data_IF_339499759709
#
_entry.id   IF_339499759709
#
_cell.length_a   1.000
_cell.length_b   1.000
_cell.length_c   1.000
_cell.angle_alpha   90.00
_cell.angle_beta   90.00
_cell.angle_gamma   90.00
#
_symmetry.space_group_name_H-M   'P 1'
#
loop_
_entity.id
_entity.type
_entity.pdbx_description
1 polymer ?
#
# COMPACT_ATOMS: atom_id res chain seq x y z
N UNK A 1 61.59 63.46 12.69
CA UNK A 1 60.76 63.03 14.06
C UNK A 1 59.29 63.78 13.22
N UNK A 2 58.34 62.94 13.18
CA UNK A 2 57.92 61.67 14.21
C UNK A 2 56.77 61.36 13.25
N UNK A 3 56.47 60.02 13.21
CA UNK A 3 55.61 59.47 12.24
C UNK A 3 53.73 59.79 12.41
N UNK A 4 53.09 59.78 11.33
CA UNK A 4 51.98 60.08 11.04
C UNK A 4 51.45 58.39 11.64
N UNK A 5 50.13 59.23 12.05
CA UNK A 5 49.00 57.59 12.76
C UNK A 5 47.86 57.33 11.66
N UNK A 6 48.24 55.94 10.90
CA UNK A 6 47.08 55.28 10.16
C UNK A 6 46.46 54.24 10.50
N UNK A 7 45.72 54.44 11.72
CA UNK A 7 44.57 52.80 11.99
C UNK A 7 44.27 52.28 11.04
N UNK A 8 44.72 51.16 10.80
CA UNK A 8 43.99 49.90 9.91
C UNK A 8 43.26 49.72 10.73
N UNK A 9 41.94 49.71 10.11
CA UNK A 9 40.91 49.21 10.63
C UNK A 9 40.94 47.58 9.77
N UNK A 10 41.24 46.51 10.34
CA UNK A 10 41.21 45.54 9.53
C UNK A 10 39.77 44.69 10.22
N UNK A 11 38.66 44.61 9.06
CA UNK A 11 37.12 43.89 9.17
C UNK A 11 37.17 42.40 8.87
N UNK A 12 37.53 42.13 9.46
CA UNK A 12 36.99 40.67 9.62
C UNK A 12 36.26 40.03 9.05
N UNK A 13 35.43 39.81 7.47
CA UNK A 13 33.88 39.40 7.72
C UNK A 13 34.41 37.78 7.58
N UNK A 14 34.05 36.98 8.60
CA UNK A 14 33.67 35.99 8.88
C UNK A 14 32.48 35.56 7.84
N UNK A 15 32.90 35.00 6.76
CA UNK A 15 31.89 34.39 6.26
C UNK A 15 31.31 33.34 6.08
N UNK A 16 30.27 33.29 7.38
CA UNK A 16 29.24 31.68 7.37
C UNK A 16 28.69 31.34 6.59
N UNK A 17 29.44 30.54 5.48
CA UNK A 17 28.93 29.57 4.81
C UNK A 17 28.38 28.54 5.47
N UNK A 18 26.81 28.78 6.02
CA UNK A 18 26.15 27.58 6.23
C UNK A 18 26.27 26.95 5.19
N UNK A 19 26.53 25.78 5.18
CA UNK A 19 26.06 24.70 4.62
C UNK A 19 24.85 24.24 4.98
N UNK A 20 23.35 24.02 4.56
CA UNK A 20 22.56 23.77 5.22
C UNK A 20 22.30 22.74 4.58
N UNK A 21 22.98 21.40 4.93
CA UNK A 21 22.99 20.02 4.75
C UNK A 21 20.72 19.92 4.80
N UNK A 22 20.62 20.21 3.64
CA UNK A 22 19.18 19.47 3.34
C UNK A 22 19.23 18.17 3.76
N UNK A 23 18.45 18.18 5.02
CA UNK A 23 17.82 16.73 5.44
C UNK A 23 17.13 15.44 4.00
N UNK A 24 17.62 14.68 3.42
CA UNK A 24 16.71 14.25 2.44
C UNK A 24 15.25 14.23 2.89
N UNK A 25 14.30 14.49 1.58
CA UNK A 25 12.97 14.51 2.20
C UNK A 25 12.61 12.69 3.06
N UNK A 26 11.93 12.88 3.96
CA UNK A 26 11.38 11.49 4.29
C UNK A 26 10.70 10.71 3.42
N UNK A 27 9.06 11.28 2.75
CA UNK A 27 8.41 11.23 1.58
C UNK A 27 8.61 11.81 0.16
N UNK A 28 8.51 11.03 -0.77
CA UNK A 28 8.34 11.88 -2.47
C UNK A 28 7.33 11.52 -2.89
N UNK A 29 6.52 12.02 -3.60
CA UNK A 29 5.57 11.70 -4.27
C UNK A 29 5.72 10.85 -5.41
N UNK A 30 5.15 10.15 -5.83
CA UNK A 30 5.59 8.76 -6.97
C UNK A 30 4.47 9.07 -8.05
N UNK A 31 4.89 9.83 -9.33
CA UNK A 31 3.67 10.31 -10.14
C UNK A 31 4.16 8.38 -11.03
N UNK A 32 2.50 7.90 -11.14
CA UNK A 32 2.86 6.39 -12.22
C UNK A 32 1.66 7.01 -12.85
N UNK A 33 1.44 8.23 -14.15
CA UNK A 33 0.94 8.71 -14.59
C UNK A 33 -0.49 9.07 -14.49
N UNK A 34 -1.29 7.60 -14.25
CA UNK A 34 -2.90 7.68 -13.97
C UNK A 34 -3.26 7.60 -12.66
N UNK A 35 -1.92 7.82 -12.01
CA UNK A 35 -2.67 8.48 -10.37
C UNK A 35 -0.94 8.95 -10.01
N UNK A 36 -1.11 9.13 -8.78
CA UNK A 36 -0.49 9.85 -7.98
C UNK A 36 -0.14 9.26 -6.34
N UNK A 37 0.71 8.93 -5.63
CA UNK A 37 0.82 8.46 -4.28
C UNK A 37 2.00 9.30 -3.68
N UNK A 38 1.32 9.40 -2.60
CA UNK A 38 2.87 10.06 -1.40
C UNK A 38 3.40 8.88 -0.50
N UNK A 39 4.77 8.42 -0.85
CA UNK A 39 5.40 7.56 -0.43
C UNK A 39 6.50 7.92 0.63
N UNK A 40 7.20 6.69 1.25
CA UNK A 40 8.80 6.73 1.59
C UNK A 40 9.79 7.68 0.79
N UNK A 41 10.55 8.08 0.65
CA UNK A 41 11.58 8.40 -0.32
C UNK A 41 12.34 7.51 -0.95
N UNK A 42 12.75 6.13 0.07
CA UNK A 42 13.06 4.95 -0.20
C UNK A 42 12.26 4.06 -0.83
N UNK A 43 10.70 4.28 -1.31
CA UNK A 43 10.58 3.14 -2.26
C UNK A 43 10.84 3.59 -3.42
N UNK A 44 10.46 2.19 -4.27
CA UNK A 44 10.98 2.62 -5.93
C UNK A 44 9.62 1.74 -6.59
N UNK A 45 9.23 2.68 -7.77
CA UNK A 45 8.85 1.84 -9.07
C UNK A 45 9.60 0.66 -9.66
N UNK A 46 9.19 -0.36 -9.77
CA UNK A 46 10.10 -1.70 -10.37
C UNK A 46 9.16 -1.76 -11.87
N UNK A 47 9.68 -1.63 -12.97
CA UNK A 47 8.92 -1.92 -14.23
C UNK A 47 8.76 -3.42 -14.51
N UNK A 48 7.25 -3.26 -14.78
CA UNK A 48 7.03 -4.53 -15.43
C UNK A 48 5.88 -3.86 -16.52
N UNK A 49 5.33 -5.11 -17.55
CA UNK A 49 4.75 -5.05 -18.73
C UNK A 49 3.92 -5.50 -18.42
N UNK A 50 2.45 -4.86 -18.62
CA UNK A 50 0.85 -5.41 -18.26
C UNK A 50 0.30 -5.68 -19.84
N UNK A 51 -0.11 -6.37 -19.87
CA UNK A 51 -1.07 -6.79 -21.15
C UNK A 51 -2.06 -6.07 -21.81
N UNK A 52 -3.25 -6.40 -20.45
CA UNK A 52 -4.51 -5.89 -20.70
C UNK A 52 -4.72 -4.16 -19.58
N UNK A 53 -4.15 -4.49 -18.30
CA UNK A 53 -4.73 -3.64 -17.19
C UNK A 53 -3.13 -3.10 -17.30
N UNK A 54 -3.57 -1.40 -16.64
CA UNK A 54 -2.34 -0.32 -15.65
C UNK A 54 -2.23 -1.03 -14.52
N UNK A 55 -0.88 -1.62 -15.30
CA UNK A 55 -0.74 -2.26 -13.49
C UNK A 55 0.97 -2.13 -13.25
N UNK A 56 1.57 -1.86 -11.97
CA UNK A 56 2.79 -2.31 -11.23
C UNK A 56 3.03 -2.39 -10.28
N UNK A 57 4.73 -2.33 -10.08
CA UNK A 57 5.46 -2.81 -8.19
C UNK A 57 5.82 -1.76 -7.64
N UNK A 58 6.15 -1.50 -6.68
CA UNK A 58 6.90 -0.90 -5.95
C UNK A 58 7.78 -1.54 -4.72
N UNK A 59 8.96 -1.77 -5.26
CA UNK A 59 9.68 -2.23 -3.97
C UNK A 59 9.56 -1.18 -2.56
N UNK A 60 9.61 -2.12 -1.62
CA UNK A 60 9.46 -0.98 -0.08
C UNK A 60 10.74 -1.67 0.51
N UNK A 61 11.09 -0.58 1.42
CA UNK A 61 12.04 -1.16 2.23
C UNK A 61 11.84 -2.34 3.06
N UNK A 62 12.80 -3.25 3.71
CA UNK A 62 13.24 -4.55 3.81
C UNK A 62 12.74 -5.46 3.02
N UNK A 63 12.83 -5.28 1.73
CA UNK A 63 12.28 -6.24 0.61
C UNK A 63 11.12 -6.44 0.35
N UNK A 64 10.37 -5.62 1.06
CA UNK A 64 8.65 -6.16 0.55
C UNK A 64 8.30 -5.56 -0.83
N UNK A 65 7.32 -6.06 -1.54
CA UNK A 65 6.74 -5.27 -2.70
C UNK A 65 5.13 -5.50 -2.57
N UNK A 66 4.68 -4.48 -3.53
CA UNK A 66 3.27 -4.07 -3.18
C UNK A 66 3.30 -3.96 -4.79
N UNK A 67 1.52 -4.61 -5.29
CA UNK A 67 1.42 -4.33 -6.95
C UNK A 67 0.21 -3.51 -6.31
N UNK A 68 -0.10 -3.04 -7.69
CA UNK A 68 -1.52 -2.05 -8.32
C UNK A 68 -1.83 -2.69 -9.19
N UNK A 69 -2.99 -2.30 -9.61
CA UNK A 69 -3.58 -2.99 -10.61
C UNK A 69 -5.29 -1.83 -11.16
N UNK A 70 -4.85 -1.47 -12.67
CA UNK A 70 -5.79 -0.30 -12.75
C UNK A 70 -6.08 -0.60 -14.00
N UNK A 71 -8.00 -1.31 -14.31
CA UNK A 71 -8.67 -1.29 -15.27
C UNK A 71 -9.78 -2.21 -15.41
N UNK A 72 -11.10 -2.66 -16.06
CA UNK A 72 -12.44 -3.02 -15.68
C UNK A 72 -11.82 -4.78 -15.02
N UNK A 73 -10.83 -5.60 -15.36
CA UNK A 73 -10.71 -6.71 -14.68
C UNK A 73 -9.79 -6.71 -13.17
N UNK A 74 -9.59 -5.20 -12.68
CA UNK A 74 -8.98 -5.10 -11.23
C UNK A 74 -9.73 -6.29 -10.78
N UNK A 75 -8.97 -7.16 -9.72
CA UNK A 75 -10.39 -7.74 -8.95
C UNK A 75 -10.39 -7.13 -7.03
N UNK A 76 -11.37 -7.51 -6.37
CA UNK A 76 -11.69 -6.71 -5.19
C UNK A 76 -11.26 -6.89 -3.95
N UNK A 77 -9.67 -7.31 -3.94
CA UNK A 77 -9.01 -7.83 -3.18
C UNK A 77 -9.91 -8.93 -1.90
N UNK A 78 -11.13 -9.60 -2.36
CA UNK A 78 -10.96 -10.85 -1.56
C UNK A 78 -10.39 -11.92 -1.22
N UNK A 79 -10.30 -12.44 0.27
CA UNK A 79 -9.50 -13.77 1.01
C UNK A 79 -9.56 -14.84 0.24
N UNK A 80 -8.63 -15.44 0.33
CA UNK A 80 -8.79 -16.59 -0.60
C UNK A 80 -9.44 -17.74 1.42
N UNK A 81 -10.32 -18.02 0.96
CA UNK A 81 -11.45 -18.59 2.07
C UNK A 81 -10.99 -20.30 2.73
N UNK A 82 -10.48 -19.85 3.78
CA UNK A 82 -9.99 -21.44 4.18
C UNK A 82 -11.56 -22.22 5.10
N UNK A 83 -12.14 -22.21 4.10
CA UNK A 83 -13.38 -22.81 4.93
C UNK A 83 -14.02 -22.70 4.07
N UNK A 84 -15.40 -23.70 4.19
CA UNK A 84 -16.57 -23.79 3.33
C UNK A 84 -17.79 -23.74 3.87
N UNK A 85 -18.67 -23.68 3.49
CA UNK A 85 -20.16 -23.57 4.12
C UNK A 85 -21.30 -24.95 3.13
N UNK A 86 -21.46 -25.76 3.51
CA UNK A 86 -22.15 -26.61 2.71
C UNK A 86 -23.84 -27.33 3.21
N UNK A 87 -25.33 -26.89 3.22
CA UNK A 87 -26.35 -27.53 4.17
C UNK A 87 -26.27 -27.20 5.57
N UNK A 88 -25.63 -26.05 5.31
CA UNK A 88 -25.79 -25.62 7.12
C UNK A 88 -24.67 -25.64 7.65
N UNK A 89 -23.77 -26.79 7.31
CA UNK A 89 -22.37 -27.21 7.53
C UNK A 89 -21.56 -25.87 8.03
N UNK A 90 -20.13 -26.18 8.76
CA UNK A 90 -19.15 -25.72 8.25
C UNK A 90 -18.21 -25.72 8.32
N UNK A 91 -17.17 -26.16 7.24
CA UNK A 91 -15.92 -26.97 7.17
C UNK A 91 -14.54 -26.00 7.40
N UNK A 92 -13.81 -26.45 7.55
CA UNK A 92 -12.49 -25.87 7.74
C UNK A 92 -11.45 -26.49 7.06
N UNK A 93 -10.33 -25.74 5.98
CA UNK A 93 -9.24 -26.30 5.42
C UNK A 93 -8.32 -27.41 6.61
N UNK A 94 -8.08 -28.69 6.04
CA UNK A 94 -7.01 -29.39 7.37
C UNK A 94 -5.73 -28.10 6.74
N UNK A 95 -5.02 -27.88 7.81
CA UNK A 95 -4.09 -27.83 8.40
C UNK A 95 -2.85 -28.86 7.49
N UNK A 96 -3.38 -30.47 7.38
CA UNK A 96 -2.21 -30.76 6.61
C UNK A 96 -2.38 -31.16 5.14
N UNK A 97 -3.82 -30.17 4.19
CA UNK A 97 -3.62 -29.81 3.30
C UNK A 97 -2.53 -29.63 2.11
N UNK A 98 -2.29 -30.03 0.93
CA UNK A 98 -1.76 -29.75 0.31
C UNK A 98 -2.56 -28.58 -0.99
N UNK A 99 -1.70 -27.50 -1.15
CA UNK A 99 -2.43 -26.36 -2.25
C UNK A 99 -3.12 -27.26 -3.37
N UNK A 100 -2.57 -28.46 -3.80
CA UNK A 100 -3.31 -28.99 -4.64
C UNK A 100 -4.80 -29.76 -4.37
N UNK A 101 -4.84 -30.42 -3.18
CA UNK A 101 -6.11 -31.06 -2.44
C UNK A 101 -6.12 -30.38 -1.54
N UNK A 102 -7.27 -29.87 -2.03
CA UNK A 102 -8.24 -28.90 -0.77
C UNK A 102 -8.53 -29.89 0.57
N UNK A 103 -8.47 -30.23 1.25
CA UNK A 103 -9.20 -31.52 2.69
C UNK A 103 -9.96 -30.36 3.26
N UNK A 104 -11.40 -31.08 3.63
CA UNK A 104 -12.31 -29.81 4.56
C UNK A 104 -12.78 -30.69 5.77
N UNK A 105 -12.38 -30.33 6.91
CA UNK A 105 -12.79 -31.52 8.13
C UNK A 105 -14.17 -30.61 8.78
N UNK A 106 -15.42 -30.69 9.01
CA UNK A 106 -16.74 -30.45 9.53
C UNK A 106 -16.03 -30.10 10.85
N UNK A 107 -16.58 -28.66 11.00
CA UNK A 107 -15.94 -27.76 12.19
C UNK A 107 -17.28 -28.17 13.32
N UNK A 108 -18.69 -27.69 12.38
CA UNK A 108 -19.62 -27.20 13.55
C UNK A 108 -21.10 -27.19 12.38
N UNK A 109 -21.89 -26.42 12.78
CA UNK A 109 -23.01 -25.87 12.18
C UNK A 109 -22.98 -24.25 12.06
N UNK A 110 -23.03 -24.16 10.67
CA UNK A 110 -22.62 -22.73 10.44
C UNK A 110 -23.35 -21.61 11.18
N UNK A 111 -24.59 -21.52 11.03
CA UNK A 111 -25.40 -20.40 12.35
C UNK A 111 -24.66 -20.52 13.96
N UNK A 112 -23.81 -21.46 13.94
CA UNK A 112 -23.49 -21.15 15.12
C UNK A 112 -21.44 -20.36 15.23
N UNK A 113 -21.23 -20.38 14.16
CA UNK A 113 -19.65 -20.17 14.04
C UNK A 113 -19.75 -18.87 13.19
N UNK A 114 -18.78 -18.33 14.41
CA UNK A 114 -18.28 -17.23 13.95
C UNK A 114 -17.31 -16.93 12.74
N UNK A 115 -17.63 -16.98 11.89
CA UNK A 115 -16.51 -16.87 10.75
C UNK A 115 -15.79 -15.75 10.48
N UNK A 116 -16.02 -14.63 10.80
CA UNK A 116 -15.28 -13.92 10.79
C UNK A 116 -13.60 -14.09 11.64
N UNK A 117 -13.46 -15.28 12.63
CA UNK A 117 -12.69 -15.64 13.32
C UNK A 117 -11.61 -16.53 12.24
N UNK A 118 -12.27 -16.95 11.11
CA UNK A 118 -11.50 -17.63 10.19
C UNK A 118 -11.00 -16.72 9.26
N UNK A 119 -11.07 -15.58 8.82
CA UNK A 119 -10.63 -14.38 8.09
C UNK A 119 -9.23 -14.01 8.79
N UNK A 120 -7.82 -14.10 7.87
CA UNK A 120 -6.86 -13.56 8.12
C UNK A 120 -6.90 -11.59 8.10
N UNK A 121 -7.54 -11.19 7.37
CA UNK A 121 -8.20 -9.58 7.11
C UNK A 121 -9.19 -9.13 7.89
N UNK A 122 -8.64 -7.88 8.25
CA UNK A 122 -10.66 -6.89 8.59
C UNK A 122 -10.92 -6.08 7.53
N UNK A 123 -11.27 -5.73 7.17
CA UNK A 123 -12.19 -4.87 6.07
C UNK A 123 -13.06 -3.49 6.31
N UNK A 124 -12.12 -2.28 6.54
CA UNK A 124 -12.88 -1.52 6.95
C UNK A 124 -13.24 -0.68 5.49
N UNK A 125 -13.94 0.30 5.48
CA UNK A 125 -14.39 1.42 3.90
C UNK A 125 -14.17 3.11 4.77
N UNK A 126 -13.42 3.60 3.74
CA UNK A 126 -13.43 5.08 3.83
C UNK A 126 -13.69 5.98 2.76
N UNK A 127 -13.18 7.15 2.52
CA UNK A 127 -13.18 7.81 0.91
C UNK A 127 -11.58 8.27 1.01
N UNK A 128 -11.30 7.68 -0.71
CA UNK A 128 -9.90 8.61 -0.64
C UNK A 128 -10.01 8.84 -2.19
N UNK A 129 -9.77 10.12 -2.78
CA UNK A 129 -9.59 11.45 -3.91
C UNK A 129 -11.38 11.29 -4.10
N UNK A 130 -12.02 11.09 -3.10
CA UNK A 130 -13.61 11.30 -3.38
C UNK A 130 -14.33 10.09 -3.82
N UNK A 131 -13.82 8.89 -3.69
CA UNK A 131 -14.28 7.42 -3.67
C UNK A 131 -14.54 6.68 -2.95
N UNK A 132 -15.47 5.98 -2.52
CA UNK A 132 -15.27 5.12 -1.60
C UNK A 132 -14.29 3.79 -1.66
N UNK A 133 -13.08 3.98 -1.14
CA UNK A 133 -12.70 2.98 -1.14
C UNK A 133 -12.93 1.79 0.63
N UNK A 134 -12.61 0.45 -0.50
CA UNK A 134 -12.39 -0.81 0.67
C UNK A 134 -10.86 -0.95 1.07
N UNK A 135 -10.85 -0.90 2.09
CA UNK A 135 -9.41 -0.48 3.06
C UNK A 135 -8.96 -2.46 3.89
N UNK A 136 -8.18 -3.16 3.14
CA UNK A 136 -7.89 -4.42 3.70
C UNK A 136 -6.61 -4.29 4.48
N UNK A 137 -6.77 -4.73 5.69
CA UNK A 137 -5.24 -4.98 6.81
C UNK A 137 -5.55 -6.11 7.63
N UNK A 138 -4.72 -6.49 7.60
CA UNK A 138 -4.42 -7.81 8.73
C UNK A 138 -4.60 -7.55 10.05
N UNK A 139 -5.46 -8.88 10.41
CA UNK A 139 -5.59 -9.14 12.09
C UNK A 139 -4.50 -8.35 12.54
N UNK A 140 -3.40 -9.44 12.00
CA UNK A 140 -1.89 -10.06 12.84
C UNK A 140 -1.27 -9.38 11.58
N UNK A 141 -0.26 -8.39 12.29
CA UNK A 141 1.25 -8.00 11.17
C UNK A 141 1.60 -8.42 10.80
N UNK A 142 2.10 -9.06 9.25
CA UNK A 142 2.85 -9.64 8.56
C UNK A 142 2.08 -11.18 8.95
N UNK A 143 0.86 -11.18 8.98
CA UNK A 143 -0.03 -12.03 8.32
C UNK A 143 -1.43 -11.59 7.67
N UNK A 144 -1.38 -12.19 6.47
CA UNK A 144 -2.61 -11.46 5.80
C UNK A 144 -2.33 -10.03 4.43
N UNK A 145 -2.82 -9.59 4.60
CA UNK A 145 -2.92 -8.68 3.10
C UNK A 145 -3.22 -7.15 3.30
N UNK A 146 -2.51 -6.19 3.35
CA UNK A 146 -2.62 -4.58 3.56
C UNK A 146 -2.80 -3.81 2.01
N UNK A 147 -4.08 -3.71 1.91
CA UNK A 147 -4.75 -3.45 0.49
C UNK A 147 -5.84 -2.01 0.70
N UNK A 148 -5.61 -2.16 -0.65
CA UNK A 148 -7.17 -0.69 -1.19
C UNK A 148 -7.90 -1.55 -2.47
N UNK A 149 -8.98 -0.82 -2.21
CA UNK A 149 -9.82 -1.50 -3.89
C UNK A 149 -10.67 -0.02 -3.75
N UNK A 150 -10.86 0.16 -5.19
CA UNK A 150 -11.85 1.32 -5.39
C UNK A 150 -12.78 0.91 -6.55
N UNK A 151 -13.99 0.64 -6.35
CA UNK A 151 -15.05 0.22 -7.59
C UNK A 151 -14.78 1.37 -8.65
N UNK A 152 -14.79 1.93 -8.63
CA UNK A 152 -15.53 3.19 -9.54
C UNK A 152 -14.11 4.43 -9.96
N UNK A 153 -13.74 4.32 -11.00
CA UNK A 153 -12.56 5.00 -11.10
C UNK A 153 -12.82 6.12 -12.03
N UNK A 154 -13.13 5.94 -13.34
CA UNK A 154 -13.59 6.49 -14.22
C UNK A 154 -14.34 5.60 -15.23
N UNK A 155 -15.13 5.85 -16.25
CA UNK A 155 -15.79 5.16 -17.23
C UNK A 155 -15.15 4.59 -18.62
N UNK A 156 -14.92 3.90 -18.48
CA UNK A 156 -13.72 3.20 -19.96
C UNK A 156 -15.17 2.25 -20.45
N UNK A 157 -15.35 3.15 -21.42
CA UNK A 157 -16.25 2.62 -22.75
C UNK A 157 -17.69 2.07 -21.90
N UNK A 158 -17.92 0.55 -22.15
CA UNK A 158 -19.19 0.43 -21.51
C UNK A 158 -18.87 -0.08 -20.22
N UNK A 159 -18.11 -0.16 -18.91
CA UNK A 159 -17.70 -0.47 -18.14
C UNK A 159 -17.18 0.57 -17.44
N UNK A 160 -16.52 0.35 -16.10
CA UNK A 160 -15.79 1.19 -15.53
C UNK A 160 -14.54 0.67 -14.88
N UNK A 161 -13.28 1.59 -14.64
CA UNK A 161 -11.87 1.26 -14.98
C UNK A 161 -12.18 0.94 -12.79
N UNK A 162 -11.48 0.21 -12.29
CA UNK A 162 -11.70 -0.28 -10.85
C UNK A 162 -9.92 -0.14 -10.49
N UNK A 163 -9.28 0.10 -9.60
CA UNK A 163 -8.36 0.11 -8.93
C UNK A 163 -8.19 -0.87 -8.20
N UNK A 164 -6.94 -1.48 -7.64
CA UNK A 164 -6.76 -1.88 -6.48
C UNK A 164 -5.13 -1.79 -6.13
N UNK A 165 -4.59 -1.44 -4.78
CA UNK A 165 -3.13 -1.71 -4.80
C UNK A 165 -2.91 -2.46 -3.28
N UNK A 166 -2.40 -3.83 -3.19
CA UNK A 166 -2.18 -4.19 -2.18
C UNK A 166 -0.38 -5.05 -1.79
N UNK A 167 0.01 -4.93 -1.24
CA UNK A 167 1.03 -6.04 -0.19
C UNK A 167 0.51 -7.64 0.37
N UNK A 168 0.99 -8.53 0.49
CA UNK A 168 1.09 -9.74 1.65
C UNK A 168 2.15 -9.44 2.40
N UNK A 169 1.75 -10.03 3.78
CA UNK A 169 2.04 -10.26 4.89
C UNK A 169 3.60 -9.41 4.96
N UNK A 170 3.70 -7.66 4.62
CA UNK A 170 4.22 -6.81 4.92
C UNK A 170 4.77 -6.50 6.59
N UNK A 171 6.09 -6.07 6.65
CA UNK A 171 6.38 -5.58 7.91
C UNK A 171 5.72 -4.48 8.52
N UNK A 172 5.75 -4.74 9.96
CA UNK A 172 4.42 -3.40 10.45
C UNK A 172 5.04 -2.34 10.18
N UNK A 173 6.18 -1.71 9.63
CA UNK A 173 6.31 -0.15 9.32
C UNK A 173 6.06 -0.22 7.75
N UNK A 174 5.99 -0.90 6.87
CA UNK A 174 5.84 -0.79 5.58
C UNK A 174 4.05 -1.07 5.73
N UNK A 175 3.80 -1.62 6.39
CA UNK A 175 2.36 -2.08 6.49
C UNK A 175 1.58 -0.47 6.99
N UNK A 176 2.11 -0.03 7.92
CA UNK A 176 1.41 1.11 8.98
C UNK A 176 1.83 2.46 7.44
N UNK A 177 3.13 2.77 6.97
CA UNK A 177 3.26 3.27 6.11
C UNK A 177 1.97 3.32 4.70
N UNK A 178 1.75 2.16 4.54
CA UNK A 178 1.31 1.77 3.26
C UNK A 178 0.00 2.12 3.37
N UNK A 179 -0.87 1.89 4.59
CA UNK A 179 -2.12 2.62 5.14
C UNK A 179 -2.04 4.30 5.15
N UNK A 180 -1.11 4.37 5.12
CA UNK A 180 -1.13 6.45 5.59
C UNK A 180 -0.77 6.91 3.91
N UNK A 181 -0.03 5.97 3.31
CA UNK A 181 0.16 6.16 1.81
C UNK A 181 -1.30 6.37 0.48
N UNK A 182 -1.97 5.47 1.17
CA UNK A 182 -3.60 5.51 0.67
C UNK A 182 -4.10 6.73 0.88
N UNK A 183 -4.32 7.26 1.80
CA UNK A 183 -5.11 8.22 2.14
C UNK A 183 -4.20 9.56 1.10
N UNK A 184 -3.25 9.35 0.44
CA UNK A 184 -2.62 10.38 -0.16
C UNK A 184 -2.62 9.99 -2.26
N UNK A 185 -3.85 8.91 -2.29
CA UNK A 185 -4.05 8.61 -3.70
C UNK A 185 -4.80 9.73 -4.51
N UNK A 186 -4.16 10.18 -5.58
CA UNK A 186 -4.83 10.93 -6.58
C UNK A 186 -4.78 10.11 -7.94
N UNK A 187 -6.09 10.60 -8.75
CA UNK A 187 -6.28 9.45 -10.04
C UNK A 187 -6.42 10.68 -10.56
N UNK A 188 -5.45 10.48 -11.96
CA UNK A 188 -5.61 11.54 -13.03
C UNK A 188 -5.62 11.05 -14.23
N UNK A 189 -6.85 11.57 -15.24
CA UNK A 189 -6.94 11.23 -16.07
C UNK A 189 -6.15 11.60 -17.08
#
# INVERSE_FOLDING_TARGET
>A
MSLTNHGILIAIFVFLSACHTRKPAETKMLDLGQFTITVPATWSPVKVRGIDSYVGLIALDYGDTINFDLGWYSNSLEEDQKFEILNGDFYVLDSASSDSVRNFTFYGKADTVDVERFMENKITWTTVDGRKAKIVSPKRTGQGMTGIYIDSIWMAGSARDRFQMNGRSLNAENERRLLNAFKTLRFNK
#
